data_IF_652318319206
#
_entry.id   IF_652318319206
#
_cell.length_a   1.000
_cell.length_b   1.000
_cell.length_c   1.000
_cell.angle_alpha   90.00
_cell.angle_beta   90.00
_cell.angle_gamma   90.00
#
_symmetry.space_group_name_H-M   'P 1'
#
loop_
_entity.id
_entity.type
_entity.pdbx_description
1 polymer ?
#
# COMPACT_ATOMS: atom_id res chain seq x y z
N UNK A 1 -38.40 -10.14 9.05
CA UNK A 1 -36.61 -9.47 8.12
C UNK A 1 -35.57 -10.25 8.75
N UNK A 2 -35.15 -10.36 7.57
CA UNK A 2 -33.86 -11.59 7.15
C UNK A 2 -32.49 -11.24 7.78
N UNK A 3 -31.99 -11.53 9.16
CA UNK A 3 -30.86 -11.17 9.44
C UNK A 3 -29.37 -11.19 9.30
N UNK A 4 -29.79 -11.59 7.74
CA UNK A 4 -28.49 -11.92 6.50
C UNK A 4 -27.94 -10.97 6.97
N UNK A 5 -27.65 -9.57 6.97
CA UNK A 5 -27.23 -8.44 6.70
C UNK A 5 -26.09 -8.54 6.41
N UNK A 6 -25.57 -8.14 5.79
CA UNK A 6 -23.65 -8.33 5.02
C UNK A 6 -23.28 -8.46 5.76
N UNK A 7 -22.54 -9.27 6.45
CA UNK A 7 -21.33 -9.38 7.57
C UNK A 7 -20.30 -8.67 6.70
N UNK A 8 -19.42 -9.37 5.42
CA UNK A 8 -18.54 -8.79 4.82
C UNK A 8 -19.04 -7.95 4.27
N UNK A 9 -17.93 -7.32 3.71
CA UNK A 9 -18.08 -5.60 2.45
C UNK A 9 -17.92 -6.64 1.23
N UNK A 10 -18.93 -5.87 0.17
CA UNK A 10 -18.86 -5.57 -1.10
C UNK A 10 -18.10 -5.39 -2.08
N UNK A 11 -17.52 -5.95 -3.25
CA UNK A 11 -16.88 -5.25 -4.23
C UNK A 11 -17.41 -4.43 -4.94
N UNK A 12 -17.25 -2.93 -4.47
CA UNK A 12 -17.98 -2.10 -5.39
C UNK A 12 -16.60 -1.36 -6.29
N UNK A 13 -17.13 -0.50 -7.77
CA UNK A 13 -16.05 0.16 -9.04
C UNK A 13 -15.22 0.77 -7.73
N UNK A 14 -15.64 1.83 -6.85
CA UNK A 14 -14.33 2.80 -6.28
C UNK A 14 -13.77 2.12 -5.15
N UNK A 15 -13.74 0.46 -4.81
CA UNK A 15 -13.19 -0.49 -3.90
C UNK A 15 -12.21 -0.45 -4.79
N UNK A 16 -12.60 -1.04 -6.20
CA UNK A 16 -11.43 -1.84 -7.37
C UNK A 16 -9.92 -0.17 -7.75
N UNK A 17 -11.02 1.28 -8.10
CA UNK A 17 -10.09 2.53 -7.96
C UNK A 17 -9.00 2.77 -7.67
N UNK A 18 -9.73 2.65 -6.17
CA UNK A 18 -9.30 2.52 -4.88
C UNK A 18 -7.25 1.70 -5.02
N UNK A 19 -7.67 0.43 -5.05
CA UNK A 19 -6.98 -0.47 -4.94
C UNK A 19 -5.67 -0.13 -5.92
N UNK A 20 -6.10 -0.43 -7.41
CA UNK A 20 -5.69 0.39 -8.76
C UNK A 20 -5.04 0.94 -8.84
N UNK A 21 -5.25 2.35 -8.18
CA UNK A 21 -4.27 3.55 -7.90
C UNK A 21 -3.07 3.35 -7.17
N UNK A 22 -3.86 3.04 -6.11
CA UNK A 22 -2.63 2.78 -4.96
C UNK A 22 -1.28 1.64 -5.41
N UNK A 23 -1.71 0.45 -5.89
CA UNK A 23 -0.97 -0.54 -6.78
C UNK A 23 -0.20 0.30 -7.51
N UNK A 24 -1.02 1.41 -8.34
CA UNK A 24 -0.02 2.00 -9.80
C UNK A 24 0.83 3.26 -9.42
N UNK A 25 0.38 3.73 -7.87
CA UNK A 25 1.37 4.79 -7.29
C UNK A 25 2.49 4.52 -6.58
N UNK A 26 2.19 3.40 -6.15
CA UNK A 26 3.51 2.45 -5.34
C UNK A 26 3.09 3.18 -3.76
N UNK A 27 1.89 2.59 -3.67
CA UNK A 27 1.36 2.83 -2.14
C UNK A 27 0.20 2.00 -1.76
N UNK A 28 0.74 0.28 -2.04
CA UNK A 28 0.04 -0.45 -1.64
C UNK A 28 0.89 -1.84 -1.40
N UNK A 29 0.93 -2.24 0.18
CA UNK A 29 1.83 -3.38 0.13
C UNK A 29 1.40 -4.29 -0.13
N UNK A 30 1.95 -5.14 -0.51
CA UNK A 30 1.25 -6.54 -0.50
C UNK A 30 1.73 -7.58 0.39
N UNK A 31 0.83 -8.14 1.31
CA UNK A 31 0.40 -9.21 2.42
C UNK A 31 0.38 -10.29 1.90
N UNK A 32 0.66 -11.36 1.95
CA UNK A 32 0.90 -12.91 1.71
C UNK A 32 0.80 -13.95 2.77
N UNK A 33 -0.51 -14.30 3.42
CA UNK A 33 -0.44 -14.76 4.31
C UNK A 33 -0.55 -16.22 4.64
N UNK A 34 -0.49 -17.63 5.32
CA UNK A 34 -0.56 -18.87 4.62
C UNK A 34 -1.37 -19.32 3.97
N UNK A 35 -2.48 -19.30 4.19
CA UNK A 35 -3.61 -19.89 3.31
C UNK A 35 -3.50 -19.02 1.76
N UNK A 36 -2.50 -18.05 1.65
CA UNK A 36 -2.21 -17.88 0.13
C UNK A 36 -1.37 -19.00 -0.81
N UNK A 37 -0.53 -19.97 0.35
CA UNK A 37 0.50 -20.82 -0.26
C UNK A 37 -0.33 -22.29 -0.71
N UNK A 38 -1.48 -21.80 -1.59
CA UNK A 38 -2.23 -22.88 -2.56
C UNK A 38 -1.61 -23.32 -3.67
N UNK A 39 -0.79 -24.56 -4.10
CA UNK A 39 0.32 -24.94 -5.50
C UNK A 39 -1.21 -24.99 -6.15
N UNK A 40 -1.10 -25.17 -7.31
CA UNK A 40 -1.90 -25.66 -8.64
C UNK A 40 -2.06 -27.10 -8.47
N UNK A 41 -3.25 -27.54 -8.74
CA UNK A 41 -4.27 -28.85 -8.31
C UNK A 41 -4.43 -28.86 -6.89
N UNK A 42 -4.13 -28.12 -5.70
CA UNK A 42 -4.05 -28.76 -4.39
C UNK A 42 -5.43 -27.88 -3.79
N UNK A 43 -6.46 -28.25 -3.08
CA UNK A 43 -7.16 -27.99 -2.56
C UNK A 43 -6.70 -26.85 -1.60
N UNK A 44 -5.85 -26.98 -0.62
CA UNK A 44 -5.66 -26.92 0.63
C UNK A 44 -4.02 -26.38 0.90
N UNK A 45 -3.60 -24.89 1.31
CA UNK A 45 -2.70 -24.70 2.06
C UNK A 45 -1.10 -25.20 1.73
N UNK A 46 -0.06 -25.58 1.84
CA UNK A 46 1.57 -26.23 2.09
C UNK A 46 1.52 -26.33 3.37
N UNK A 47 0.65 -25.23 4.31
CA UNK A 47 0.68 -24.86 6.16
C UNK A 47 0.20 -26.63 6.75
N UNK A 48 -1.28 -26.75 5.91
CA UNK A 48 -2.28 -27.82 5.83
C UNK A 48 -1.90 -29.04 5.76
N UNK A 49 -1.29 -28.85 4.20
CA UNK A 49 -0.40 -30.68 4.32
C UNK A 49 0.59 -30.58 4.90
N UNK A 50 1.42 -29.77 5.05
CA UNK A 50 2.57 -30.08 6.28
C UNK A 50 1.91 -30.93 7.26
N UNK A 51 0.88 -30.20 7.83
CA UNK A 51 0.50 -30.24 9.44
C UNK A 51 -0.05 -31.86 9.52
N UNK A 52 -0.77 -32.22 8.33
CA UNK A 52 -1.55 -33.65 7.88
C UNK A 52 0.11 -34.55 7.78
N UNK A 53 0.74 -34.52 6.93
CA UNK A 53 1.86 -35.02 6.65
C UNK A 53 2.47 -35.09 7.87
N UNK A 54 2.53 -34.12 8.68
CA UNK A 54 3.60 -34.07 10.06
C UNK A 54 2.56 -35.42 11.25
N UNK A 55 1.58 -35.06 11.50
CA UNK A 55 0.90 -35.45 11.75
C UNK A 55 0.34 -37.14 12.19
N UNK A 56 0.14 -37.48 11.03
CA UNK A 56 0.56 -39.07 10.42
C UNK A 56 1.24 -39.75 11.19
N UNK A 57 2.27 -39.17 11.60
CA UNK A 57 3.15 -39.57 12.52
C UNK A 57 3.06 -40.02 14.31
N UNK A 58 1.85 -39.42 14.52
CA UNK A 58 1.21 -39.83 15.70
C UNK A 58 0.11 -40.57 16.19
N UNK A 59 0.39 -41.03 16.83
CA UNK A 59 -0.62 -42.26 17.96
C UNK A 59 -2.20 -41.31 17.66
N UNK A 60 -3.26 -42.43 17.04
CA UNK A 60 -4.58 -42.31 17.14
C UNK A 60 -5.08 -41.21 18.51
N UNK A 61 -4.76 -41.66 19.61
CA UNK A 61 -5.21 -40.88 20.60
C UNK A 61 -4.42 -39.64 20.66
N UNK A 62 -4.01 -39.03 19.86
CA UNK A 62 -2.87 -37.90 20.04
C UNK A 62 -3.69 -36.78 19.06
N UNK A 63 -3.66 -37.36 18.08
CA UNK A 63 -4.86 -36.79 16.73
C UNK A 63 -5.84 -36.36 16.93
N UNK A 64 -6.41 -36.93 18.01
CA UNK A 64 -7.84 -36.40 18.69
C UNK A 64 -7.79 -35.13 19.18
N UNK A 65 -6.59 -35.10 19.82
CA UNK A 65 -6.52 -34.17 21.06
C UNK A 65 -6.27 -32.54 20.40
N UNK A 66 -5.55 -32.84 19.03
CA UNK A 66 -5.12 -31.88 18.63
C UNK A 66 -5.92 -31.60 17.19
N UNK A 67 -6.02 -30.11 16.83
CA UNK A 67 -6.25 -29.68 15.39
C UNK A 67 -5.24 -30.04 14.16
N UNK A 68 -5.20 -31.12 13.48
CA UNK A 68 -4.27 -31.29 12.31
C UNK A 68 -4.34 -30.83 11.48
N UNK A 69 -5.24 -29.77 11.37
CA UNK A 69 -5.05 -28.41 10.03
C UNK A 69 -4.26 -27.52 10.38
N UNK A 70 -3.88 -27.44 11.84
CA UNK A 70 -2.78 -26.09 12.60
C UNK A 70 -1.48 -26.55 12.66
N UNK A 71 -0.59 -26.33 11.52
CA UNK A 71 0.60 -26.46 11.77
C UNK A 71 1.20 -26.07 12.81
N UNK A 72 0.73 -25.21 13.78
CA UNK A 72 1.77 -24.54 14.91
C UNK A 72 1.65 -25.72 16.27
N UNK A 73 0.33 -26.03 16.55
CA UNK A 73 -0.25 -27.15 17.32
C UNK A 73 0.49 -28.45 17.07
N UNK A 74 0.29 -29.18 15.76
CA UNK A 74 1.04 -30.23 14.99
C UNK A 74 2.49 -30.17 15.57
N UNK A 75 3.42 -29.10 14.49
CA UNK A 75 4.66 -28.80 15.00
C UNK A 75 5.43 -28.27 16.49
N UNK A 76 4.32 -27.89 17.25
CA UNK A 76 4.55 -27.93 18.48
C UNK A 76 4.74 -29.57 19.25
N UNK A 77 4.04 -30.47 19.24
CA UNK A 77 3.38 -31.84 19.29
C UNK A 77 4.69 -32.73 18.76
N UNK A 78 5.26 -32.56 17.61
CA UNK A 78 6.33 -32.62 16.89
C UNK A 78 7.75 -32.92 17.99
N UNK A 79 8.22 -31.10 18.03
CA UNK A 79 8.91 -30.93 18.84
C UNK A 79 8.85 -31.79 20.30
N UNK A 80 8.04 -31.72 20.65
CA UNK A 80 8.20 -31.99 22.12
C UNK A 80 8.98 -33.47 22.26
N UNK A 81 8.50 -34.19 21.47
CA UNK A 81 8.98 -35.51 20.94
C UNK A 81 9.91 -35.93 20.16
N UNK A 82 10.25 -35.34 19.23
CA UNK A 82 11.76 -35.71 18.10
C UNK A 82 12.68 -34.21 18.03
N UNK A 83 12.43 -33.47 18.94
CA UNK A 83 13.67 -31.93 18.89
C UNK A 83 13.44 -30.78 17.69
N UNK A 84 13.80 -29.72 18.31
CA UNK A 84 13.80 -28.41 16.98
C UNK A 84 14.78 -29.27 15.66
N UNK A 85 15.71 -30.09 15.98
CA UNK A 85 16.18 -29.90 14.85
C UNK A 85 15.99 -31.42 13.48
N UNK A 86 14.79 -31.80 14.90
CA UNK A 86 14.24 -32.77 13.34
C UNK A 86 13.35 -32.36 12.79
N UNK A 87 12.45 -31.63 13.65
CA UNK A 87 11.33 -30.74 12.91
C UNK A 87 12.13 -29.89 11.78
N UNK A 88 12.77 -28.74 12.26
CA UNK A 88 13.78 -28.27 10.99
C UNK A 88 13.87 -29.56 9.60
N UNK A 89 14.47 -29.94 9.98
CA UNK A 89 15.19 -31.13 8.83
C UNK A 89 13.65 -31.57 8.07
N UNK A 90 12.50 -31.98 8.73
CA UNK A 90 11.11 -32.30 7.97
C UNK A 90 10.49 -31.23 7.55
N UNK A 91 10.66 -29.85 8.47
CA UNK A 91 10.23 -28.73 7.43
C UNK A 91 10.72 -28.42 6.22
N UNK A 92 11.97 -28.32 6.19
CA UNK A 92 13.18 -28.03 5.21
C UNK A 92 12.84 -28.71 3.91
N UNK A 93 12.82 -30.94 4.22
CA UNK A 93 12.37 -31.48 3.17
C UNK A 93 11.22 -30.98 2.28
N UNK A 94 10.22 -30.92 3.37
CA UNK A 94 8.92 -30.57 2.59
C UNK A 94 8.93 -29.86 1.51
N UNK A 95 9.52 -28.53 1.72
CA UNK A 95 9.17 -26.82 1.07
C UNK A 95 10.34 -27.47 -0.20
N UNK A 96 11.40 -28.20 0.35
CA UNK A 96 12.37 -28.25 -0.69
C UNK A 96 11.72 -29.54 -2.13
N UNK A 97 11.14 -30.34 -1.62
CA UNK A 97 9.81 -31.15 -2.99
C UNK A 97 9.32 -30.19 -3.73
N UNK A 98 8.22 -29.54 -2.53
CA UNK A 98 7.42 -28.97 -3.12
C UNK A 98 8.11 -27.26 -3.76
N UNK A 99 9.57 -27.17 -4.27
CA UNK A 99 10.46 -25.64 -4.00
C UNK A 99 9.75 -25.19 -5.96
N UNK A 100 9.17 -26.39 -6.60
CA UNK A 100 8.74 -25.91 -8.05
C UNK A 100 7.63 -25.74 -8.27
N UNK A 101 6.77 -25.89 -7.09
CA UNK A 101 5.17 -25.59 -7.21
C UNK A 101 5.26 -24.47 -7.54
N UNK A 102 4.12 -23.76 -8.50
CA UNK A 102 3.48 -23.09 -8.78
C UNK A 102 1.92 -22.66 -8.48
N UNK A 103 1.39 -21.65 -9.06
CA UNK A 103 -0.04 -20.72 -8.46
C UNK A 103 -0.30 -19.65 -9.15
N UNK A 104 -1.99 -19.83 -9.40
CA UNK A 104 -2.21 -18.73 -10.49
C UNK A 104 -2.49 -17.52 -9.67
N UNK A 105 -3.00 -17.49 -8.15
CA UNK A 105 -2.62 -16.13 -7.41
C UNK A 105 -1.34 -15.77 -7.75
N UNK A 106 -0.10 -16.35 -7.28
CA UNK A 106 1.21 -15.81 -7.49
C UNK A 106 1.99 -15.37 -8.61
N UNK A 107 1.30 -16.33 -9.49
CA UNK A 107 1.34 -15.76 -11.19
C UNK A 107 0.52 -14.80 -11.34
N UNK A 108 -0.59 -14.52 -11.08
CA UNK A 108 -1.38 -13.16 -11.06
C UNK A 108 -0.77 -12.02 -10.54
N UNK A 109 -0.91 -12.22 -9.16
CA UNK A 109 -0.17 -11.06 -8.58
C UNK A 109 1.17 -10.64 -8.76
N UNK A 110 2.14 -11.58 -9.70
CA UNK A 110 3.94 -10.83 -10.21
C UNK A 110 3.77 -10.29 -11.26
N UNK A 111 2.81 -10.22 -12.14
CA UNK A 111 2.61 -9.67 -13.25
C UNK A 111 2.15 -8.19 -13.00
N UNK A 112 1.37 -7.36 -11.73
CA UNK A 112 1.64 -6.42 -10.92
C UNK A 112 2.66 -5.48 -10.55
N UNK A 113 2.53 -3.93 -10.30
CA UNK A 113 4.33 -3.21 -10.08
C UNK A 113 4.13 -3.18 -8.64
N UNK A 114 4.06 -4.37 -7.77
CA UNK A 114 4.38 -4.03 -6.45
C UNK A 114 6.07 -3.97 -6.28
N UNK A 115 6.19 -3.40 -5.33
CA UNK A 115 7.91 -3.37 -4.76
C UNK A 115 8.12 -3.80 -3.50
N UNK A 116 7.21 -3.52 -2.82
CA UNK A 116 7.53 -3.68 -1.32
C UNK A 116 6.38 -5.59 -0.86
N UNK A 117 6.66 -6.50 -0.75
CA UNK A 117 5.63 -7.87 -0.58
C UNK A 117 6.09 -8.35 0.68
N UNK A 118 5.75 -8.29 1.76
CA UNK A 118 5.39 -9.53 2.56
C UNK A 118 5.29 -10.96 2.90
N UNK A 119 5.09 -11.31 2.85
CA UNK A 119 5.20 -13.20 2.78
C UNK A 119 5.68 -13.81 4.09
N UNK A 120 4.44 -14.55 4.80
CA UNK A 120 4.27 -15.26 5.86
C UNK A 120 5.04 -16.72 5.49
N UNK A 121 5.09 -17.15 4.70
CA UNK A 121 5.42 -18.25 4.21
C UNK A 121 6.83 -18.92 3.83
N UNK A 122 7.71 -19.41 4.07
CA UNK A 122 8.72 -19.93 3.73
C UNK A 122 8.83 -20.52 2.22
N UNK A 123 8.01 -20.74 1.32
CA UNK A 123 7.79 -21.69 -0.14
C UNK A 123 8.33 -20.22 -1.09
N UNK A 124 8.74 -21.21 -2.15
CA UNK A 124 9.44 -20.15 -3.61
C UNK A 124 8.48 -20.04 -4.33
N UNK A 125 7.04 -20.14 -3.75
CA UNK A 125 5.61 -19.61 -5.48
C UNK A 125 5.73 -18.46 -5.71
N UNK A 126 5.66 -17.55 -4.81
CA UNK A 126 6.09 -16.30 -5.53
C UNK A 126 7.34 -15.68 -5.96
N UNK A 127 8.27 -16.19 -5.05
CA UNK A 127 9.68 -15.88 -6.08
C UNK A 127 9.60 -16.04 -7.13
N UNK A 128 9.16 -17.59 -7.94
CA UNK A 128 9.28 -18.56 -8.99
C UNK A 128 7.80 -17.30 -10.16
N UNK A 129 7.15 -17.48 -9.45
CA UNK A 129 6.44 -15.85 -10.05
C UNK A 129 6.71 -14.94 -10.51
N UNK A 130 7.48 -13.91 -9.71
CA UNK A 130 8.28 -12.99 -9.95
C UNK A 130 9.32 -13.41 -11.22
N UNK A 131 10.04 -13.86 -10.88
CA UNK A 131 10.95 -14.11 -11.55
C UNK A 131 10.64 -14.86 -13.37
N UNK A 132 9.47 -15.84 -13.27
CA UNK A 132 9.12 -15.49 -14.76
C UNK A 132 8.15 -14.58 -15.36
N UNK A 133 7.77 -13.24 -14.47
CA UNK A 133 7.36 -11.79 -15.23
C UNK A 133 8.68 -11.19 -15.52
N UNK A 134 10.29 -11.86 -14.96
CA UNK A 134 11.40 -10.80 -15.92
C UNK A 134 11.52 -10.09 -14.19
N UNK A 135 11.15 -9.97 -13.38
CA UNK A 135 11.63 -8.83 -12.13
C UNK A 135 12.77 -10.25 -11.02
N UNK A 136 13.57 -9.45 -10.51
CA UNK A 136 14.39 -9.61 -9.99
C UNK A 136 14.25 -9.54 -8.39
N UNK A 137 13.82 -10.28 -7.44
CA UNK A 137 13.19 -10.00 -6.66
C UNK A 137 14.37 -10.12 -5.35
N UNK A 138 14.15 -9.36 -4.53
CA UNK A 138 15.47 -9.00 -3.19
C UNK A 138 15.01 -9.69 -1.90
N UNK A 139 15.43 -10.96 -1.96
CA UNK A 139 15.37 -11.85 -0.24
C UNK A 139 15.46 -11.22 0.66
N UNK A 140 14.84 -10.69 1.36
CA UNK A 140 15.58 -10.91 3.03
C UNK A 140 14.38 -11.45 4.18
N UNK A 141 14.27 -11.49 5.38
CA UNK A 141 13.98 -12.02 6.26
C UNK A 141 13.81 -11.29 7.66
N UNK A 142 13.13 -11.76 8.56
CA UNK A 142 13.32 -11.37 10.07
C UNK A 142 13.48 -12.59 10.65
N UNK A 143 14.14 -12.36 11.99
CA UNK A 143 14.74 -13.58 12.31
C UNK A 143 14.74 -13.05 14.18
N UNK A 144 13.60 -13.91 14.67
CA UNK A 144 13.17 -13.32 15.79
C UNK A 144 14.47 -14.04 16.99
N UNK A 145 15.17 -15.01 16.88
CA UNK A 145 15.82 -15.86 17.16
C UNK A 145 17.11 -15.45 16.83
N UNK A 146 17.81 -14.12 16.60
CA UNK A 146 19.11 -14.07 15.73
C UNK A 146 19.41 -12.41 15.76
N UNK A 147 20.45 -11.77 15.41
CA UNK A 147 20.32 -10.40 14.77
C UNK A 147 19.66 -10.28 13.58
N UNK A 148 19.40 -9.05 13.60
CA UNK A 148 18.55 -8.25 12.09
C UNK A 148 19.36 -7.69 11.86
N UNK A 149 19.74 -7.13 10.15
CA UNK A 149 20.67 -5.91 9.87
C UNK A 149 19.46 -4.62 10.54
N UNK A 150 20.80 -3.51 10.23
CA UNK A 150 20.37 -2.37 11.09
C UNK A 150 18.92 -1.62 9.81
N UNK A 151 19.39 -1.83 8.07
CA UNK A 151 18.48 -1.38 7.20
C UNK A 151 18.55 -2.83 6.05
N UNK A 152 17.97 -2.69 5.49
CA UNK A 152 18.29 -3.68 4.14
C UNK A 152 18.98 -2.71 3.21
N UNK A 153 20.37 -3.52 2.80
CA UNK A 153 21.41 -2.28 1.84
C UNK A 153 20.70 -1.91 0.57
N UNK A 154 19.85 -3.19 0.22
CA UNK A 154 19.77 -2.98 -1.60
C UNK A 154 18.24 -2.18 -1.59
N UNK A 155 18.41 -1.16 -2.27
CA UNK A 155 17.06 -0.16 -2.93
C UNK A 155 16.32 -1.83 -3.40
N UNK A 156 15.00 -1.45 -3.67
CA UNK A 156 13.87 -2.01 -4.00
C UNK A 156 13.00 -1.41 -5.04
N UNK A 157 12.41 -1.93 -5.94
CA UNK A 157 11.49 -1.57 -7.08
C UNK A 157 10.29 -2.25 -7.82
N UNK A 158 9.77 -1.93 -8.46
CA UNK A 158 8.92 -3.11 -9.19
C UNK A 158 9.67 -3.98 -10.04
N UNK A 159 10.76 -3.84 -10.49
CA UNK A 159 11.36 -4.61 -11.17
C UNK A 159 12.20 -5.13 -10.70
N UNK A 160 12.59 -4.68 -9.19
CA UNK A 160 14.07 -5.54 -8.21
C UNK A 160 12.84 -5.55 -7.24
N UNK A 161 11.61 -6.01 -7.15
CA UNK A 161 11.13 -6.06 -5.45
C UNK A 161 11.63 -6.65 -4.38
N UNK A 162 11.41 -5.96 -2.99
CA UNK A 162 11.64 -6.99 -1.91
C UNK A 162 10.73 -7.61 -1.68
N UNK A 163 11.21 -9.08 -1.03
CA UNK A 163 10.23 -10.00 -0.76
C UNK A 163 10.93 -10.13 0.84
N UNK A 164 9.95 -9.62 2.17
CA UNK A 164 10.29 -9.57 3.28
C UNK A 164 9.34 -10.84 3.58
N UNK A 165 10.27 -11.98 4.26
CA UNK A 165 9.86 -13.23 4.84
C UNK A 165 9.62 -13.05 6.46
N UNK A 166 8.47 -12.61 6.80
CA UNK A 166 7.87 -12.17 8.60
C UNK A 166 8.79 -13.30 9.47
N UNK A 167 7.84 -14.71 8.49
CA UNK A 167 7.89 -15.21 9.67
C UNK A 167 9.34 -16.29 9.78
N UNK A 168 10.24 -15.59 8.93
CA UNK A 168 11.36 -16.68 8.70
C UNK A 168 11.60 -17.03 7.21
N UNK A 169 12.96 -17.80 7.18
CA UNK A 169 13.53 -18.95 5.78
C UNK A 169 13.98 -19.69 6.20
N UNK A 170 13.47 -20.73 4.74
CA UNK A 170 14.55 -22.38 5.17
C UNK A 170 16.12 -21.77 4.64
N UNK A 171 16.40 -21.18 4.44
CA UNK A 171 18.31 -20.76 4.56
C UNK A 171 18.68 -20.28 6.02
N UNK A 172 17.56 -20.10 7.08
CA UNK A 172 17.96 -19.83 8.08
C UNK A 172 16.98 -21.09 9.02
N UNK A 173 16.75 -21.95 9.02
CA UNK A 173 15.91 -22.44 9.57
C UNK A 173 15.48 -21.54 11.13
N UNK A 174 16.77 -21.44 11.97
CA UNK A 174 16.21 -20.95 13.48
C UNK A 174 15.44 -19.69 13.61
N UNK A 175 15.48 -18.81 11.78
CA UNK A 175 14.28 -18.01 12.32
C UNK A 175 12.94 -18.35 11.71
N UNK A 176 12.35 -19.42 11.27
CA UNK A 176 11.57 -19.83 11.20
C UNK A 176 10.20 -19.92 12.40
N UNK A 177 9.19 -19.16 12.51
CA UNK A 177 8.25 -19.61 13.21
C UNK A 177 7.56 -21.09 13.16
N UNK A 178 7.35 -21.93 13.64
CA UNK A 178 6.77 -23.55 13.50
C UNK A 178 6.02 -23.80 14.76
N UNK A 179 6.54 -23.40 15.54
CA UNK A 179 5.67 -23.75 16.98
C UNK A 179 4.58 -22.75 17.96
N UNK A 180 3.97 -22.94 18.49
CA UNK A 180 3.30 -22.41 19.66
C UNK A 180 4.14 -21.45 20.43
N UNK A 181 5.62 -22.00 20.87
CA UNK A 181 6.36 -20.84 21.99
C UNK A 181 7.53 -19.79 20.63
N UNK A 182 7.45 -20.71 19.57
CA UNK A 182 8.30 -19.56 18.69
C UNK A 182 7.27 -18.34 18.16
N UNK A 183 5.83 -18.99 18.33
CA UNK A 183 5.13 -17.28 18.13
C UNK A 183 5.13 -17.00 19.01
N UNK A 184 5.00 -16.83 20.54
CA UNK A 184 5.65 -16.19 21.50
C UNK A 184 6.62 -15.49 21.52
N UNK A 185 7.66 -16.17 21.42
CA UNK A 185 9.09 -16.00 21.56
C UNK A 185 8.68 -14.53 20.40
N UNK A 186 8.29 -14.90 19.08
CA UNK A 186 8.23 -13.93 17.90
C UNK A 186 7.62 -12.60 18.38
N UNK A 187 6.27 -12.49 19.11
CA UNK A 187 5.71 -11.86 19.43
C UNK A 187 5.98 -10.40 20.76
N UNK A 188 6.69 -11.25 21.62
CA UNK A 188 7.70 -11.19 22.38
C UNK A 188 9.02 -10.24 22.28
N UNK A 189 9.54 -10.31 21.09
CA UNK A 189 10.52 -9.71 20.40
C UNK A 189 10.18 -8.62 19.41
N UNK A 190 8.87 -8.94 19.31
CA UNK A 190 8.65 -7.92 18.35
C UNK A 190 7.75 -6.31 19.74
N UNK A 191 7.14 -7.04 21.03
CA UNK A 191 6.56 -5.98 21.36
C UNK A 191 8.03 -5.24 22.35
N UNK A 192 8.75 -6.25 22.69
CA UNK A 192 10.07 -5.41 23.21
C UNK A 192 11.05 -4.95 22.86
N UNK A 193 10.68 -5.05 21.37
CA UNK A 193 11.39 -4.41 20.80
C UNK A 193 13.14 -4.95 20.13
N UNK A 194 13.45 -6.10 21.43
CA UNK A 194 14.42 -6.79 21.50
C UNK A 194 15.51 -7.41 20.34
N UNK A 195 14.63 -7.93 19.37
CA UNK A 195 14.89 -7.63 18.21
C UNK A 195 14.53 -6.84 17.37
N UNK A 196 15.32 -5.80 16.83
CA UNK A 196 14.53 -4.88 16.12
C UNK A 196 14.47 -5.69 14.64
N UNK A 197 13.23 -4.73 13.83
CA UNK A 197 13.20 -5.15 12.11
C UNK A 197 14.13 -4.16 11.48
N UNK A 198 14.19 -4.40 10.46
CA UNK A 198 15.64 -2.89 9.86
C UNK A 198 14.51 -1.96 9.33
N UNK A 199 15.03 -0.73 9.77
CA UNK A 199 14.78 0.50 10.13
C UNK A 199 13.64 1.34 8.63
N UNK A 200 14.40 0.48 7.58
CA UNK A 200 13.68 1.06 6.13
C UNK A 200 12.07 0.09 5.84
N UNK A 201 12.43 -0.97 6.30
CA UNK A 201 11.31 -1.89 6.47
C UNK A 201 10.19 -1.18 7.34
N UNK A 202 10.50 -1.26 8.71
CA UNK A 202 9.94 -0.76 9.14
C UNK A 202 9.24 0.55 8.41
N UNK A 203 9.69 1.62 8.52
CA UNK A 203 9.29 2.91 8.11
C UNK A 203 8.31 2.82 6.72
N UNK A 204 8.51 1.65 5.75
CA UNK A 204 7.34 0.98 4.67
C UNK A 204 6.08 1.11 5.14
N UNK A 205 6.00 -0.10 6.34
CA UNK A 205 5.19 -0.66 6.97
C UNK A 205 4.46 0.31 8.14
N UNK A 206 5.16 1.48 8.36
CA UNK A 206 4.39 2.43 9.16
C UNK A 206 4.64 3.60 8.23
N UNK A 207 4.47 3.83 6.94
CA UNK A 207 4.16 5.11 5.94
C UNK A 207 2.45 4.78 5.82
N UNK A 208 1.68 6.30 6.63
CA UNK A 208 0.14 6.42 6.64
C UNK A 208 -0.47 6.51 5.22
N UNK A 209 0.86 7.25 4.38
CA UNK A 209 0.36 7.21 2.70
C UNK A 209 0.02 6.07 2.19
N UNK A 210 0.62 4.67 2.85
CA UNK A 210 0.52 2.97 1.91
C UNK A 210 -0.61 2.46 2.53
N UNK A 211 -1.41 2.07 1.74
CA UNK A 211 -2.38 0.86 2.15
C UNK A 211 -1.85 -0.22 2.06
N UNK A 212 -2.27 -1.54 2.33
CA UNK A 212 -2.07 -3.39 2.33
C UNK A 212 -3.27 -3.58 1.66
N UNK A 213 -2.86 -4.63 1.36
CA UNK A 213 -3.46 -6.14 0.73
C UNK A 213 -3.10 -7.25 1.32
N UNK A 214 -4.17 -7.72 1.87
CA UNK A 214 -3.65 -8.56 3.08
C UNK A 214 -4.54 -10.08 2.21
N UNK A 215 -3.64 -11.11 1.72
CA UNK A 215 -4.37 -12.50 0.88
C UNK A 215 -3.94 -13.74 1.74
N UNK A 216 -5.01 -14.35 2.28
CA UNK A 216 -4.62 -15.46 2.52
C UNK A 216 -4.40 -15.55 4.30
N UNK A 217 -4.81 -14.52 5.28
CA UNK A 217 -5.11 -14.29 6.25
C UNK A 217 -6.07 -14.41 7.60
N UNK A 218 -5.99 -15.36 8.24
CA UNK A 218 -7.08 -15.67 9.29
C UNK A 218 -6.81 -14.31 10.39
N UNK A 219 -7.72 -13.44 9.79
CA UNK A 219 -7.81 -12.03 10.79
C UNK A 219 -8.80 -12.50 12.30
N UNK A 220 -9.64 -13.88 12.75
CA UNK A 220 -9.88 -14.01 13.86
C UNK A 220 -8.52 -14.74 14.69
N UNK A 221 -7.60 -14.98 14.61
CA UNK A 221 -6.20 -14.95 15.07
C UNK A 221 -5.77 -13.90 16.01
N UNK A 222 -6.10 -13.83 17.43
CA UNK A 222 -5.38 -12.77 18.60
C UNK A 222 -4.51 -12.15 18.17
N UNK A 223 -3.55 -12.65 17.91
CA UNK A 223 -2.13 -12.35 17.85
C UNK A 223 -1.95 -11.64 15.95
N UNK A 224 -2.57 -11.37 15.70
CA UNK A 224 -2.91 -10.32 14.46
C UNK A 224 -3.13 -8.97 14.66
N UNK A 225 -3.46 -8.66 15.72
CA UNK A 225 -3.84 -7.47 16.02
C UNK A 225 -2.87 -6.95 17.20
N UNK A 226 -2.53 -7.86 17.58
CA UNK A 226 -0.56 -7.35 18.47
C UNK A 226 -0.03 -7.36 17.05
N UNK A 227 0.08 -8.30 16.45
CA UNK A 227 1.41 -7.98 15.06
C UNK A 227 1.14 -6.59 14.50
N UNK A 228 -0.36 -6.18 14.31
CA UNK A 228 -0.47 -5.08 13.50
C UNK A 228 -0.14 -3.88 13.94
N UNK A 229 -0.45 -3.79 15.34
CA UNK A 229 -0.47 -2.82 16.73
C UNK A 229 0.90 -2.51 16.59
N UNK A 230 1.92 -3.60 16.91
CA UNK A 230 3.44 -2.92 17.26
C UNK A 230 4.02 -3.18 15.79
N UNK A 231 3.51 -3.26 14.58
CA UNK A 231 4.04 -2.92 13.46
C UNK A 231 3.42 -1.50 13.28
N UNK A 232 2.98 -0.76 14.29
CA UNK A 232 1.96 0.35 14.09
C UNK A 232 1.11 0.91 12.13
N UNK A 233 0.18 -0.48 11.74
CA UNK A 233 -0.02 -0.50 10.79
C UNK A 233 -1.90 0.00 11.01
N UNK A 234 -1.57 1.15 11.54
CA UNK A 234 -2.89 1.96 12.16
C UNK A 234 -2.86 3.31 11.25
N UNK A 235 -4.10 4.09 11.46
CA UNK A 235 -3.88 5.55 11.37
C UNK A 235 -3.87 6.02 9.61
N UNK A 236 -3.72 4.87 8.71
CA UNK A 236 -3.68 5.37 7.18
C UNK A 236 -4.69 5.81 6.66
N UNK A 237 -4.05 6.65 5.72
CA UNK A 237 -4.71 7.79 4.91
C UNK A 237 -5.96 7.04 4.05
N UNK A 238 -5.38 5.46 3.26
CA UNK A 238 -6.66 5.36 2.58
C UNK A 238 -7.23 3.79 3.34
N UNK A 239 -7.93 3.17 2.89
CA UNK A 239 -8.35 1.80 3.11
C UNK A 239 -7.78 0.71 2.74
N UNK A 240 -7.41 -0.36 3.60
CA UNK A 240 -7.06 -1.31 3.23
C UNK A 240 -7.34 -2.32 2.78
N UNK A 241 -7.17 -3.37 2.06
CA UNK A 241 -8.10 -4.26 1.44
C UNK A 241 -7.68 -5.82 2.27
N UNK A 242 -8.69 -7.21 2.88
CA UNK A 242 -8.54 -8.27 3.43
C UNK A 242 -9.42 -9.23 2.50
N UNK A 243 -8.99 -10.46 2.18
CA UNK A 243 -9.22 -11.11 1.38
C UNK A 243 -9.31 -12.64 2.18
N UNK A 244 -10.15 -12.95 2.87
CA UNK A 244 -9.92 -14.34 3.66
C UNK A 244 -10.94 -15.85 3.26
N UNK A 245 -10.61 -16.54 2.96
CA UNK A 245 -10.96 -17.90 2.79
C UNK A 245 -11.72 -18.36 3.89
N UNK A 246 -13.12 -18.57 3.80
CA UNK A 246 -13.71 -19.43 4.94
C UNK A 246 -13.49 -20.93 4.98
N UNK A 247 -13.22 -21.62 5.64
CA UNK A 247 -13.87 -23.05 5.95
C UNK A 247 -15.15 -22.96 6.34
N UNK A 248 -16.18 -23.50 5.96
CA UNK A 248 -17.62 -23.68 5.79
C UNK A 248 -18.22 -24.02 7.37
N UNK A 249 -17.36 -23.86 8.22
CA UNK A 249 -18.00 -24.54 9.98
C UNK A 249 -18.29 -23.30 10.66
N UNK A 250 -17.90 -22.10 11.05
CA UNK A 250 -18.18 -21.03 11.18
C UNK A 250 -18.29 -19.39 11.42
N UNK A 251 -18.79 -19.66 9.96
CA UNK A 251 -19.87 -18.23 9.27
C UNK A 251 -20.46 -17.48 9.64
N UNK A 252 -21.12 -17.84 10.91
CA UNK A 252 -22.02 -16.72 11.45
C UNK A 252 -21.66 -16.61 13.10
N UNK A 253 -19.91 -16.64 13.97
CA UNK A 253 -19.87 -16.49 15.02
C UNK A 253 -19.95 -15.39 15.71
N UNK A 254 -20.60 -14.91 16.90
CA UNK A 254 -20.53 -13.45 17.56
C UNK A 254 -19.01 -12.97 17.45
N UNK A 255 -17.83 -13.72 17.17
CA UNK A 255 -16.40 -13.61 16.99
C UNK A 255 -15.80 -13.01 15.75
N UNK A 256 -16.71 -13.37 14.71
CA UNK A 256 -16.46 -12.75 13.34
C UNK A 256 -16.69 -11.69 13.79
N UNK A 257 -18.31 -11.28 13.89
CA UNK A 257 -18.99 -10.22 13.80
C UNK A 257 -17.83 -8.71 14.74
N UNK A 258 -17.54 -9.43 15.52
CA UNK A 258 -15.70 -8.51 16.55
C UNK A 258 -14.90 -8.36 16.01
N UNK A 259 -14.37 -9.24 15.34
CA UNK A 259 -13.08 -9.13 14.50
C UNK A 259 -13.45 -8.32 13.39
N UNK A 260 -14.47 -8.21 12.75
CA UNK A 260 -15.00 -7.54 11.56
C UNK A 260 -14.73 -6.01 12.03
N UNK A 261 -15.85 -6.37 12.75
CA UNK A 261 -15.78 -4.61 13.61
C UNK A 261 -14.73 -3.84 14.06
N UNK A 262 -14.02 -5.31 14.51
CA UNK A 262 -12.12 -4.10 15.27
C UNK A 262 -11.42 -3.71 13.73
N UNK A 263 -11.64 -4.10 13.00
CA UNK A 263 -10.69 -4.42 11.77
C UNK A 263 -10.98 -2.89 10.72
N UNK A 264 -12.73 -2.89 10.08
CA UNK A 264 -13.09 -2.61 9.44
C UNK A 264 -13.67 -0.79 10.32
N UNK A 265 -14.09 -0.59 11.82
CA UNK A 265 -14.28 0.48 12.56
C UNK A 265 -13.33 1.05 13.90
N UNK A 266 -12.43 0.65 13.44
CA UNK A 266 -11.07 1.24 13.94
C UNK A 266 -10.05 2.16 13.11
N UNK A 267 -9.07 2.50 14.03
CA UNK A 267 -8.07 3.10 13.35
C UNK A 267 -7.42 2.08 12.35
N UNK A 268 -7.73 0.92 11.98
CA UNK A 268 -6.51 -0.11 11.18
C UNK A 268 -7.48 0.26 9.50
N UNK A 269 -8.92 0.68 9.53
CA UNK A 269 -9.64 0.45 8.47
C UNK A 269 -9.15 -0.41 7.17
N UNK A 270 -9.45 -1.39 7.75
CA UNK A 270 -8.85 -2.51 7.14
C UNK A 270 -10.73 -3.32 6.47
N UNK A 271 -11.10 -3.21 5.04
CA UNK A 271 -12.19 -4.00 4.37
C UNK A 271 -11.51 -5.08 4.47
N UNK A 272 -12.61 -6.38 4.90
CA UNK A 272 -12.60 -7.50 4.69
C UNK A 272 -13.55 -7.93 3.77
N UNK A 273 -13.25 -9.14 2.79
CA UNK A 273 -14.18 -9.63 2.08
C UNK A 273 -13.92 -11.19 2.00
N UNK A 274 -14.72 -11.52 1.56
CA UNK A 274 -14.97 -12.90 0.93
C UNK A 274 -14.97 -13.34 -0.38
N UNK A 275 -14.22 -13.75 -0.61
CA UNK A 275 -13.59 -14.00 -2.40
C UNK A 275 -12.35 -14.91 -2.22
N UNK A 276 -12.89 -16.00 -3.47
CA UNK A 276 -11.80 -16.71 -3.60
C UNK A 276 -10.08 -15.65 -4.26
N UNK A 277 -9.03 -16.52 -3.40
CA UNK A 277 -7.46 -15.60 -3.63
C UNK A 277 -7.36 -15.74 -5.26
N UNK A 278 -7.56 -16.48 -6.19
CA UNK A 278 -7.08 -17.01 -7.36
C UNK A 278 -8.45 -16.36 -8.61
N UNK A 279 -9.53 -16.22 -8.33
CA UNK A 279 -10.23 -15.37 -8.90
C UNK A 279 -10.50 -13.77 -8.45
N UNK A 280 -10.04 -13.64 -7.29
CA UNK A 280 -9.26 -11.85 -7.00
C UNK A 280 -8.36 -11.10 -7.85
N UNK A 281 -7.67 -12.28 -7.40
CA UNK A 281 -5.93 -12.07 -8.20
C UNK A 281 -6.33 -12.08 -9.83
N UNK A 282 -7.12 -12.87 -10.06
CA UNK A 282 -7.16 -12.75 -11.84
C UNK A 282 -8.03 -11.35 -12.09
N UNK A 283 -8.89 -11.07 -11.88
CA UNK A 283 -9.64 -9.89 -11.83
C UNK A 283 -9.11 -9.08 -11.56
N UNK A 284 -8.13 -8.75 -10.67
CA UNK A 284 -7.09 -7.26 -10.47
C UNK A 284 -6.29 -7.35 -11.58
N UNK A 285 -5.38 -8.33 -11.64
CA UNK A 285 -4.81 -8.40 -12.77
C UNK A 285 -5.45 -7.79 -14.19
N UNK A 286 -6.46 -8.43 -14.57
CA UNK A 286 -7.70 -7.78 -15.79
C UNK A 286 -7.56 -6.49 -15.74
N UNK A 287 -8.34 -6.16 -14.28
CA UNK A 287 -8.61 -4.53 -14.37
C UNK A 287 -7.15 -3.57 -14.23
N UNK A 288 -5.95 -3.83 -13.41
CA UNK A 288 -5.21 -3.32 -13.56
C UNK A 288 -4.73 -3.10 -15.56
N UNK A 289 -4.91 -4.42 -15.99
CA UNK A 289 -4.46 -4.22 -18.00
C UNK A 289 -5.19 -3.20 -18.10
N UNK A 290 -6.53 -3.19 -17.70
CA UNK A 290 -7.68 -2.66 -18.63
C UNK A 290 -7.52 -0.89 -18.41
N UNK A 291 -7.33 -0.80 -16.94
CA UNK A 291 -6.34 0.07 -16.30
C UNK A 291 -5.40 0.84 -16.94
N UNK A 292 -4.74 0.19 -17.68
CA UNK A 292 -3.57 0.68 -18.49
C UNK A 292 -3.60 1.41 -19.54
N UNK A 293 -4.48 1.07 -20.48
CA UNK A 293 -4.79 1.52 -21.52
C UNK A 293 -5.83 2.65 -21.23
N UNK A 294 -6.75 2.82 -20.36
CA UNK A 294 -7.59 4.10 -20.45
C UNK A 294 -7.08 4.99 -19.89
N UNK A 295 -5.82 5.28 -19.86
CA UNK A 295 -4.65 6.40 -19.65
C UNK A 295 -3.90 6.52 -21.84
N UNK A 296 -4.09 7.51 -21.77
CA UNK A 296 -3.68 7.77 -23.01
C UNK A 296 -1.95 7.45 -23.41
N UNK A 297 -1.68 5.98 -23.90
CA UNK A 297 -0.26 5.96 -23.61
C UNK A 297 0.60 6.94 -24.53
N UNK A 298 1.05 7.89 -23.75
CA UNK A 298 1.67 9.02 -24.47
C UNK A 298 3.51 8.89 -23.95
N UNK A 299 3.93 8.86 -24.93
CA UNK A 299 5.59 8.67 -25.34
C UNK A 299 6.23 9.75 -24.16
N UNK A 300 6.90 9.70 -22.93
CA UNK A 300 7.97 11.07 -22.27
C UNK A 300 7.94 11.91 -22.76
N UNK A 301 7.56 12.90 -22.93
CA UNK A 301 7.70 13.95 -23.36
C UNK A 301 9.11 14.67 -22.47
N UNK A 302 10.12 15.01 -23.20
CA UNK A 302 11.14 15.61 -22.41
C UNK A 302 10.50 16.93 -22.09
N UNK A 303 10.33 17.30 -21.06
CA UNK A 303 9.45 18.55 -20.90
C UNK A 303 10.86 19.84 -20.61
N UNK A 304 10.83 20.71 -21.54
CA UNK A 304 12.03 21.64 -22.17
C UNK A 304 11.99 22.16 -20.46
N UNK A 305 13.74 22.64 -20.42
CA UNK A 305 14.08 23.31 -19.29
C UNK A 305 13.95 24.71 -18.83
N UNK A 306 13.00 24.96 -19.89
CA UNK A 306 12.00 26.73 -20.09
C UNK A 306 10.87 26.12 -20.14
N UNK A 307 10.30 25.69 -19.81
CA UNK A 307 9.04 25.14 -19.48
C UNK A 307 8.94 26.24 -18.84
N UNK A 308 7.52 26.53 -18.43
CA UNK A 308 6.53 27.21 -16.94
C UNK A 308 7.08 26.39 -16.04
N UNK A 309 6.97 27.07 -14.52
CA UNK A 309 6.53 26.32 -13.16
C UNK A 309 5.41 26.63 -12.70
N UNK A 310 4.58 25.51 -12.51
CA UNK A 310 3.38 25.76 -12.17
C UNK A 310 3.21 25.23 -10.68
N UNK A 311 3.24 25.94 -9.65
CA UNK A 311 2.55 25.34 -8.54
C UNK A 311 1.25 24.79 -8.54
N UNK A 312 0.62 23.81 -7.34
CA UNK A 312 -0.68 23.74 -6.95
C UNK A 312 -0.77 23.72 -5.91
N UNK A 313 -1.36 24.73 -5.38
CA UNK A 313 -1.78 24.83 -3.93
C UNK A 313 -3.49 24.19 -3.90
N UNK A 314 -3.30 23.52 -2.94
CA UNK A 314 -4.62 22.46 -2.68
C UNK A 314 -5.10 22.50 -1.13
N UNK A 315 -6.04 22.10 -0.90
CA UNK A 315 -6.53 21.16 0.70
C UNK A 315 -6.18 19.94 0.39
N UNK A 316 -5.52 19.00 1.40
CA UNK A 316 -5.16 18.10 1.91
C UNK A 316 -6.27 17.08 1.09
N UNK A 317 -7.70 17.59 0.92
CA UNK A 317 -8.69 16.76 1.15
C UNK A 317 -8.70 16.76 -0.56
N UNK A 318 -8.05 17.91 -1.28
CA UNK A 318 -7.99 17.76 -2.73
C UNK A 318 -7.32 16.83 -3.76
N UNK A 319 -6.56 15.99 -2.75
CA UNK A 319 -5.22 15.93 -3.21
C UNK A 319 -5.10 15.06 -4.77
N UNK A 320 -6.31 14.15 -4.26
CA UNK A 320 -6.51 13.38 -5.71
C UNK A 320 -7.18 14.11 -7.20
N UNK A 321 -7.64 15.31 -7.01
CA UNK A 321 -7.53 16.70 -7.97
C UNK A 321 -6.56 17.04 -8.41
N UNK A 322 -5.47 17.39 -7.41
CA UNK A 322 -4.19 17.96 -7.93
C UNK A 322 -3.39 17.34 -8.24
N UNK A 323 -3.37 16.08 -8.16
CA UNK A 323 -2.52 14.62 -8.76
C UNK A 323 -3.06 14.74 -10.40
N UNK A 324 -4.19 14.92 -10.31
CA UNK A 324 -4.88 14.65 -11.78
C UNK A 324 -4.24 15.64 -12.18
N UNK A 325 -5.14 17.09 -12.12
CA UNK A 325 -4.26 18.40 -12.70
C UNK A 325 -2.76 18.23 -12.76
N UNK A 326 -1.93 17.67 -11.94
CA UNK A 326 -0.58 18.05 -12.05
C UNK A 326 -0.46 16.67 -13.47
N UNK A 327 -0.53 15.74 -13.80
CA UNK A 327 -0.03 14.85 -15.04
C UNK A 327 -1.39 16.01 -15.87
N UNK A 328 -2.06 16.50 -16.08
CA UNK A 328 -2.77 17.21 -17.08
C UNK A 328 -1.64 18.45 -17.36
N UNK A 329 -0.85 19.55 -16.42
CA UNK A 329 0.00 20.21 -17.01
C UNK A 329 1.26 19.89 -17.45
N UNK A 330 1.49 18.90 -16.93
CA UNK A 330 2.99 17.87 -17.20
C UNK A 330 2.58 17.56 -18.91
N UNK A 331 1.51 16.87 -18.77
CA UNK A 331 1.11 16.65 -20.00
C UNK A 331 0.61 17.40 -21.88
N UNK A 332 0.58 18.93 -21.02
CA UNK A 332 0.67 20.40 -21.69
C UNK A 332 1.88 21.03 -21.85
N UNK A 333 3.28 20.71 -21.00
CA UNK A 333 5.09 20.85 -21.75
C UNK A 333 4.93 21.67 -20.41
N UNK A 334 4.11 21.75 -19.28
CA UNK A 334 3.92 22.85 -18.17
C UNK A 334 5.26 22.06 -16.97
N UNK A 335 5.60 22.59 -15.85
CA UNK A 335 6.61 22.31 -15.12
C UNK A 335 5.36 22.05 -13.77
N UNK A 336 4.54 21.35 -13.13
CA UNK A 336 4.08 21.43 -12.37
C UNK A 336 4.51 20.91 -10.90
N UNK A 337 3.82 21.79 -9.88
CA UNK A 337 4.82 21.77 -8.50
C UNK A 337 3.92 21.02 -7.56
N UNK A 338 3.82 20.25 -6.96
CA UNK A 338 2.59 19.83 -5.44
C UNK A 338 3.27 20.25 -4.01
N UNK A 339 2.84 20.95 -3.21
CA UNK A 339 2.97 21.21 -2.25
C UNK A 339 3.98 20.16 -1.59
N UNK A 340 5.25 20.45 -1.37
CA UNK A 340 5.93 19.12 -0.46
C UNK A 340 6.00 18.90 1.15
N UNK A 341 5.10 18.21 1.11
CA UNK A 341 5.02 17.43 2.61
C UNK A 341 6.11 16.39 2.61
N UNK A 342 6.96 16.89 2.01
CA UNK A 342 8.93 16.39 2.79
C UNK A 342 9.26 17.55 3.37
N UNK A 343 9.18 17.73 4.48
CA UNK A 343 10.19 18.38 5.09
C UNK A 343 10.45 17.73 6.30
N UNK A 344 12.39 18.04 6.55
CA UNK A 344 12.82 16.92 7.35
C UNK A 344 12.72 18.06 8.72
N UNK A 345 13.02 17.38 9.96
CA UNK A 345 13.14 17.58 10.90
C UNK A 345 14.36 18.35 11.14
N UNK A 346 13.79 19.99 11.69
CA UNK A 346 14.75 20.73 11.46
C UNK A 346 14.81 21.98 10.27
N UNK A 347 13.87 21.99 9.29
CA UNK A 347 13.71 23.06 7.80
C UNK A 347 13.11 24.04 8.34
N UNK A 348 13.15 25.28 8.33
CA UNK A 348 12.70 26.06 8.38
C UNK A 348 11.60 26.46 7.63
N UNK A 349 10.54 25.85 7.50
CA UNK A 349 9.48 25.93 6.55
C UNK A 349 9.17 27.30 6.02
N UNK A 350 8.94 28.38 6.13
CA UNK A 350 8.96 29.70 5.82
C UNK A 350 9.77 29.87 4.75
N UNK A 351 10.99 29.80 5.32
CA UNK A 351 12.37 29.70 3.89
C UNK A 351 11.89 29.11 2.84
N UNK A 352 11.91 27.68 2.95
CA UNK A 352 11.53 26.56 1.73
C UNK A 352 10.20 27.44 0.92
N UNK A 353 9.37 27.86 1.54
CA UNK A 353 8.04 27.94 0.67
C UNK A 353 8.68 29.35 0.16
N UNK A 354 8.81 30.23 0.58
CA UNK A 354 9.81 31.83 0.31
C UNK A 354 10.61 31.22 -0.98
N UNK A 355 11.30 30.48 -0.70
CA UNK A 355 12.20 29.91 -1.85
C UNK A 355 12.09 29.11 -2.97
N UNK A 356 11.05 28.23 -3.00
CA UNK A 356 10.11 27.29 -4.01
C UNK A 356 9.48 28.54 -4.65
N UNK A 357 8.38 29.10 -3.72
CA UNK A 357 7.60 30.72 -4.36
C UNK A 357 8.48 31.48 -5.08
N UNK A 358 9.37 31.84 -5.09
CA UNK A 358 10.56 32.75 -5.84
C UNK A 358 10.53 32.28 -7.54
N UNK A 359 10.86 31.15 -7.43
CA UNK A 359 10.58 30.12 -8.95
C UNK A 359 9.83 30.24 -9.07
N UNK A 360 8.84 29.64 -8.82
CA UNK A 360 7.49 29.83 -9.74
C UNK A 360 7.00 30.28 -10.67
N UNK A 361 6.38 30.53 -11.87
CA UNK A 361 5.92 31.27 -12.60
C UNK A 361 4.26 31.63 -12.76
N UNK A 362 3.77 30.38 -12.10
CA UNK A 362 2.33 30.30 -11.94
C UNK A 362 1.92 29.48 -10.58
N UNK A 363 0.82 30.16 -10.19
CA UNK A 363 0.24 29.49 -8.79
C UNK A 363 -1.58 29.69 -8.90
N UNK A 364 -1.68 27.93 -9.28
CA UNK A 364 -2.75 27.52 -9.22
C UNK A 364 -3.31 27.17 -7.72
N UNK A 365 -4.26 27.71 -7.62
CA UNK A 365 -5.17 27.62 -6.17
C UNK A 365 -6.73 26.63 -6.61
N UNK A 366 -6.77 25.54 -6.15
CA UNK A 366 -7.71 24.45 -5.97
C UNK A 366 -8.74 25.24 -4.88
N UNK A 367 -10.31 25.81 -5.88
CA UNK A 367 -10.98 26.28 -4.66
C UNK A 367 -12.01 25.09 -4.85
N UNK A 368 -11.85 24.80 -3.38
CA UNK A 368 -13.40 23.78 -3.35
C UNK A 368 -13.71 24.16 -2.19
N UNK A 369 -15.12 23.20 -1.69
CA UNK A 369 -15.37 23.09 -0.36
C UNK A 369 -14.83 22.86 0.47
N UNK A 370 -13.73 21.66 0.39
CA UNK A 370 -12.69 21.40 1.43
C UNK A 370 -11.41 23.08 2.49
N UNK A 371 -11.36 23.76 0.74
CA UNK A 371 -10.50 25.07 1.34
C UNK A 371 -11.43 26.08 2.00
N UNK A 372 -12.44 26.01 1.35
CA UNK A 372 -13.52 27.45 1.69
C UNK A 372 -14.07 27.03 3.21
N UNK A 373 -13.69 26.05 4.24
CA UNK A 373 -14.11 25.44 5.17
C UNK A 373 -12.67 25.95 6.34
N UNK A 374 -11.64 26.21 5.63
CA UNK A 374 -10.28 26.33 6.07
C UNK A 374 -10.11 27.97 7.03
N UNK A 375 -10.36 28.30 8.19
CA UNK A 375 -9.91 29.44 8.55
C UNK A 375 -8.79 30.11 9.10
N UNK A 376 -7.83 28.76 9.10
CA UNK A 376 -6.72 28.91 9.52
C UNK A 376 -5.72 27.77 9.15
N UNK A 377 -4.76 27.99 7.92
CA UNK A 377 -3.80 26.32 7.75
C UNK A 377 -3.29 26.57 6.76
N UNK A 378 -2.04 25.79 6.38
CA UNK A 378 -1.25 25.77 5.63
C UNK A 378 -1.42 26.20 4.42
N UNK A 379 -2.43 25.95 3.80
CA UNK A 379 -2.58 26.42 2.65
C UNK A 379 -3.26 27.68 2.17
N UNK A 380 -3.62 28.10 3.56
CA UNK A 380 -4.40 29.59 3.67
C UNK A 380 -3.00 30.44 3.51
N UNK A 381 -2.21 29.83 4.27
CA UNK A 381 -0.85 30.51 4.31
C UNK A 381 0.29 30.38 3.19
N UNK A 382 0.18 29.82 2.55
CA UNK A 382 0.85 29.16 1.10
C UNK A 382 0.20 30.56 0.17
N UNK A 383 -1.58 30.80 0.23
CA UNK A 383 -2.08 31.86 -0.85
C UNK A 383 -1.72 33.35 -0.08
N UNK A 384 -1.34 33.25 1.11
CA UNK A 384 -0.94 35.12 1.57
C UNK A 384 0.85 34.71 1.32
N UNK A 385 1.54 33.91 0.86
CA UNK A 385 2.67 34.52 0.43
C UNK A 385 2.31 34.57 -0.86
N UNK A 386 1.96 33.94 -1.78
CA UNK A 386 1.61 34.27 -2.87
C UNK A 386 0.54 35.69 -3.55
N UNK A 387 -0.13 36.36 -2.66
CA UNK A 387 -0.81 37.37 -2.75
C UNK A 387 0.42 38.27 -2.39
N UNK A 388 1.37 38.30 -1.37
CA UNK A 388 2.34 39.16 -1.01
C UNK A 388 3.45 38.92 -2.07
N UNK A 389 3.90 37.91 -3.26
CA UNK A 389 4.39 38.16 -4.60
C UNK A 389 3.77 38.44 -5.24
N UNK A 390 2.57 38.76 -5.41
CA UNK A 390 1.53 39.37 -6.55
C UNK A 390 1.67 40.60 -6.57
N UNK A 391 1.86 41.34 -5.19
CA UNK A 391 1.72 42.75 -5.30
C UNK A 391 3.10 43.31 -5.71
N UNK A 392 4.22 42.43 -6.15
CA UNK A 392 5.16 42.83 -6.33
C UNK A 392 5.77 42.43 -7.95
N UNK A 393 4.13 42.66 -8.66
CA UNK A 393 4.44 42.41 -10.02
C UNK A 393 3.55 43.45 -10.73
N UNK A 394 4.37 43.85 -11.77
CA UNK A 394 2.97 45.03 -12.44
C UNK A 394 1.73 44.96 -12.42
N UNK A 395 0.78 45.78 -12.55
CA UNK A 395 -0.64 45.32 -13.37
C UNK A 395 -0.63 44.50 -14.59
N UNK A 396 -1.12 43.64 -14.80
CA UNK A 396 -1.33 42.84 -15.95
C UNK A 396 -0.55 41.67 -15.88
N UNK A 397 0.09 41.05 -14.92
CA UNK A 397 1.21 39.76 -14.77
C UNK A 397 0.01 38.91 -14.46
N UNK A 398 -0.23 38.10 -15.07
CA UNK A 398 -0.95 36.55 -14.03
C UNK A 398 -0.21 35.55 -13.74
N UNK A 399 0.00 35.87 -11.95
CA UNK A 399 0.55 35.09 -11.09
C UNK A 399 -0.19 34.08 -10.43
N UNK A 400 -1.26 34.20 -9.72
CA UNK A 400 -2.18 33.64 -9.15
C UNK A 400 -3.48 33.15 -10.21
N UNK A 401 -3.87 32.23 -10.11
CA UNK A 401 -4.75 31.40 -11.16
C UNK A 401 -6.03 30.79 -10.00
N UNK A 402 -6.79 31.08 -9.47
CA UNK A 402 -7.88 30.54 -9.26
C UNK A 402 -8.88 29.38 -10.15
N UNK A 403 -8.67 28.12 -9.48
CA UNK A 403 -8.98 27.11 -10.52
C UNK A 403 -10.94 26.45 -9.51
N UNK A 404 -11.49 26.52 -9.93
CA UNK A 404 -13.21 25.69 -9.39
C UNK A 404 -12.98 24.48 -9.56
N UNK A 405 -13.08 23.65 -8.59
CA UNK A 405 -13.07 22.04 -8.71
C UNK A 405 -14.64 21.76 -8.23
N UNK A 406 -15.36 22.48 -7.79
CA UNK A 406 -16.51 22.19 -7.10
C UNK A 406 -16.86 23.73 -7.19
N UNK A 407 -18.82 23.70 -6.65
CA UNK A 407 -19.64 24.95 -6.37
C UNK A 407 -19.31 25.70 -5.42
N UNK A 408 -18.42 25.14 -4.82
CA UNK A 408 -17.58 26.77 -3.70
C UNK A 408 -17.47 27.96 -4.17
N UNK A 409 -17.94 28.79 -3.64
CA UNK A 409 -17.74 30.71 -2.97
C UNK A 409 -15.96 30.67 -3.63
N UNK A 410 -15.33 31.12 -4.11
CA UNK A 410 -13.99 31.77 -4.38
C UNK A 410 -13.62 32.63 -2.80
N UNK A 411 -12.61 32.13 -2.05
CA UNK A 411 -12.33 32.71 -1.25
C UNK A 411 -11.75 34.24 -1.09
N UNK A 412 -12.41 34.97 -0.50
CA UNK A 412 -12.54 36.47 -0.34
C UNK A 412 -11.55 37.56 -1.11
N UNK A 413 -10.42 37.04 -0.52
CA UNK A 413 -9.01 37.46 -1.05
C UNK A 413 -8.53 37.56 -2.54
N UNK A 414 -9.53 35.94 -2.79
CA UNK A 414 -9.02 36.10 -4.52
C UNK A 414 -10.63 36.33 -5.17
N UNK A 415 -11.70 36.92 -4.88
CA UNK A 415 -12.72 37.36 -5.71
C UNK A 415 -12.40 38.26 -7.02
N UNK A 416 -11.45 39.60 -6.58
CA UNK A 416 -10.94 39.70 -7.93
C UNK A 416 -10.08 39.00 -8.76
N UNK A 417 -9.65 38.06 -8.72
CA UNK A 417 -9.66 37.07 -9.96
C UNK A 417 -10.17 36.45 -10.60
N UNK A 418 -10.32 36.45 -11.92
CA UNK A 418 -11.26 35.65 -12.26
C UNK A 418 -10.80 34.29 -12.44
N UNK A 419 -11.52 33.40 -12.01
CA UNK A 419 -11.25 32.15 -11.71
C UNK A 419 -11.65 31.11 -13.30
N UNK A 420 -11.01 30.25 -13.12
CA UNK A 420 -10.90 28.83 -13.88
C UNK A 420 -12.21 27.84 -13.56
N UNK A 421 -13.43 27.54 -14.51
CA UNK A 421 -13.90 26.25 -13.91
C UNK A 421 -13.37 24.96 -14.55
N UNK A 422 -13.01 24.08 -13.36
CA UNK A 422 -12.16 22.90 -13.89
C UNK A 422 -13.37 22.01 -13.15
N UNK A 423 -14.78 22.18 -12.93
CA UNK A 423 -15.60 21.12 -12.73
C UNK A 423 -15.90 20.24 -14.40
N UNK A 424 -15.63 20.58 -15.08
CA UNK A 424 -15.38 19.88 -16.69
C UNK A 424 -14.11 19.94 -16.72
N UNK A 425 -13.57 18.56 -17.01
CA UNK A 425 -12.32 18.07 -16.72
C UNK A 425 -11.89 18.52 -18.56
N UNK A 426 -12.83 18.93 -19.77
CA UNK A 426 -12.37 19.36 -20.79
C UNK A 426 -11.38 20.56 -21.04
N UNK A 427 -12.02 21.77 -19.71
CA UNK A 427 -11.67 23.07 -19.67
C UNK A 427 -10.18 23.70 -18.83
N UNK A 428 -9.46 21.76 -18.37
CA UNK A 428 -7.98 21.86 -18.10
C UNK A 428 -7.49 22.51 -19.45
N UNK A 429 -7.52 22.02 -20.85
CA UNK A 429 -7.18 22.47 -21.99
C UNK A 429 -6.98 24.18 -22.24
N UNK A 430 -7.96 24.45 -21.48
CA UNK A 430 -8.19 26.10 -21.67
C UNK A 430 -7.24 27.05 -20.44
N UNK A 431 -6.97 26.11 -19.22
CA UNK A 431 -6.13 26.16 -18.17
C UNK A 431 -4.46 26.33 -19.26
N UNK A 432 -4.48 25.24 -19.35
CA UNK A 432 -2.89 25.03 -20.36
C UNK A 432 -2.58 26.00 -21.12
N UNK A 433 -3.47 25.98 -22.03
CA UNK A 433 -3.42 26.71 -23.11
C UNK A 433 -3.17 28.18 -22.82
N UNK A 434 -3.92 28.77 -21.53
CA UNK A 434 -3.61 30.10 -21.09
C UNK A 434 -2.46 30.01 -20.40
N UNK A 435 -1.96 29.83 -19.66
CA UNK A 435 -0.72 29.55 -18.97
C UNK A 435 0.48 29.79 -20.11
N UNK A 436 0.58 28.55 -21.07
CA UNK A 436 1.55 28.33 -22.63
C UNK A 436 1.59 29.72 -23.18
N UNK A 437 0.49 30.46 -23.50
CA UNK A 437 0.29 31.65 -24.37
C UNK A 437 1.12 32.64 -23.44
N UNK A 438 0.37 33.00 -22.33
CA UNK A 438 1.18 33.54 -21.12
C UNK A 438 2.48 33.83 -21.15
N UNK A 439 2.89 32.73 -21.07
CA UNK A 439 4.32 32.78 -20.70
C UNK A 439 5.14 33.02 -21.83
N UNK A 440 4.75 32.53 -22.94
CA UNK A 440 5.33 32.68 -23.99
C UNK A 440 6.08 34.33 -24.55
N UNK A 441 4.41 34.85 -24.11
CA UNK A 441 4.49 36.33 -24.40
C UNK A 441 5.13 37.30 -23.71
N UNK A 442 5.42 36.69 -22.15
CA UNK A 442 6.40 37.06 -21.12
C UNK A 442 8.04 36.81 -21.73
N UNK A 443 8.55 35.68 -22.07
CA UNK A 443 9.75 35.62 -22.55
C UNK A 443 9.92 36.66 -23.74
N UNK A 444 9.27 37.10 -24.33
CA UNK A 444 9.20 37.91 -25.74
C UNK A 444 9.42 39.40 -25.52
N UNK A 445 9.20 39.63 -24.05
CA UNK A 445 9.50 41.58 -23.63
C UNK A 445 10.59 41.47 -22.76
#
# INVERSE_FOLDING_TARGET
>A
MDVNAKVYSEWEDDNWNTLIYSIRHNKCILMLGPDAAVAEGQQRPLTEILANELAEKFDLEDREKINTSDLTQVTQCYYMRKGRQSLEAKVSAFYEEKRNLCSNLHRNLAALPFDFIVTTTPDNMFIKALEKEGKKPINKWYNFNGNNPRMVEEKWSKDEPLVFYLYGTLDKPNSLLLTENDLLDYLVALVSNTRPMPANVLSELQDESKSFLFLGFEFRHWYLRILLNVLQMRKKGSFSFAMEQFNRLHADSDQLRQTLCFFQRSDYKINIFKQSLDEFAAQLKERYKKYLPSLPARKPQVIDENAPEVFICHASEDKDFAAYLHRELEAAGLRPWLDKKNLRGGDQWNQVIEKTLKKVDYFVVLQSQALAKKHASYVIREINVALDRKSEFRRGIRFIIPAKIDDSLLLEELKDIQAVDLKDKKNINDLTDAITRDFKKRGNL
#
